data_IF_428364901473
#
_entry.id   IF_428364901473
#
_cell.length_a   1.000
_cell.length_b   1.000
_cell.length_c   1.000
_cell.angle_alpha   90.00
_cell.angle_beta   90.00
_cell.angle_gamma   90.00
#
_symmetry.space_group_name_H-M   'P 1'
#
loop_
_entity.id
_entity.type
_entity.pdbx_description
1 polymer ?
#
# COMPACT_ATOMS: atom_id res chain seq x y z
N UNK A 1 17.66 14.74 -13.22
CA UNK A 1 17.90 14.84 -12.30
C UNK A 1 15.99 14.34 -11.46
N UNK A 2 16.11 13.64 -10.34
CA UNK A 2 14.65 13.21 -9.76
C UNK A 2 14.48 14.07 -8.96
N UNK A 3 15.06 15.13 -8.60
CA UNK A 3 14.72 15.48 -7.17
C UNK A 3 14.70 14.95 -5.74
N UNK A 4 14.97 13.74 -6.31
CA UNK A 4 15.25 12.94 -4.83
C UNK A 4 14.16 11.72 -4.37
N UNK A 5 12.98 11.37 -4.78
CA UNK A 5 11.59 10.80 -4.82
C UNK A 5 11.87 9.63 -5.27
N UNK A 6 12.45 9.46 -6.39
CA UNK A 6 12.41 8.07 -7.28
C UNK A 6 13.94 7.72 -7.00
N UNK A 7 14.82 8.06 -6.68
CA UNK A 7 16.64 7.62 -6.17
C UNK A 7 16.20 7.09 -4.52
N UNK A 8 15.44 7.66 -3.51
CA UNK A 8 15.13 7.48 -2.58
C UNK A 8 13.79 5.84 -2.36
N UNK A 9 12.98 6.06 -3.65
CA UNK A 9 12.45 4.87 -3.78
C UNK A 9 12.98 3.69 -4.07
N UNK A 10 13.56 4.08 -5.24
CA UNK A 10 14.57 2.68 -6.16
C UNK A 10 15.50 2.17 -5.09
N UNK A 11 16.26 3.27 -4.43
CA UNK A 11 17.36 2.50 -3.01
C UNK A 11 16.61 0.95 -2.46
N UNK A 12 14.75 1.41 -1.88
CA UNK A 12 14.36 0.55 -0.96
C UNK A 12 14.05 -0.82 -1.54
N UNK A 13 13.92 -1.03 -3.00
CA UNK A 13 13.79 -1.57 -3.84
C UNK A 13 14.77 -2.45 -3.84
N UNK A 14 15.52 -1.93 -4.59
CA UNK A 14 17.04 -2.83 -4.99
C UNK A 14 18.42 -2.72 -4.23
N UNK A 15 18.41 -1.97 -3.17
CA UNK A 15 19.18 -1.44 -2.36
C UNK A 15 19.85 -0.51 -2.49
N UNK A 16 20.98 0.27 -1.56
CA UNK A 16 21.48 1.47 -1.87
C UNK A 16 22.40 1.29 -2.79
N UNK A 17 23.24 0.58 -3.29
CA UNK A 17 24.40 0.10 -4.20
C UNK A 17 24.10 0.31 -5.44
N UNK A 18 22.83 -0.46 -5.68
CA UNK A 18 22.18 -0.75 -7.10
C UNK A 18 21.81 0.89 -7.67
N UNK A 19 21.16 1.29 -6.63
CA UNK A 19 20.38 2.76 -6.97
C UNK A 19 21.51 3.61 -7.34
N UNK A 20 22.46 3.70 -6.86
CA UNK A 20 23.68 4.87 -6.65
C UNK A 20 24.24 4.52 -8.29
N UNK A 21 24.34 2.94 -8.35
CA UNK A 21 24.65 2.63 -9.96
C UNK A 21 23.61 3.42 -11.11
N UNK A 22 23.11 2.88 -10.64
CA UNK A 22 21.72 3.49 -11.42
C UNK A 22 22.05 4.90 -11.96
N UNK A 23 21.51 5.45 -11.14
CA UNK A 23 21.32 7.52 -10.83
C UNK A 23 22.99 8.09 -11.42
N UNK A 24 24.04 7.00 -10.99
CA UNK A 24 25.39 7.89 -10.95
C UNK A 24 25.96 7.94 -11.97
N UNK A 25 25.60 6.52 -12.73
CA UNK A 25 25.93 6.15 -14.20
C UNK A 25 25.50 6.57 -15.20
N UNK A 26 23.85 6.10 -14.86
CA UNK A 26 23.18 6.97 -16.06
C UNK A 26 23.51 6.01 -17.16
N UNK A 27 23.59 4.36 -16.74
CA UNK A 27 23.45 3.26 -18.35
C UNK A 27 22.03 3.02 -18.11
N UNK A 28 21.73 2.37 -19.55
CA UNK A 28 20.92 1.39 -19.70
C UNK A 28 20.73 0.42 -19.72
N UNK A 29 20.29 -0.44 -19.40
CA UNK A 29 19.67 -1.88 -18.10
C UNK A 29 18.57 -2.21 -18.93
N UNK A 30 19.17 -3.99 -19.47
CA UNK A 30 17.95 -4.47 -20.18
C UNK A 30 17.01 -4.84 -19.03
N UNK A 31 15.89 -5.44 -19.83
CA UNK A 31 14.60 -6.07 -18.44
C UNK A 31 14.82 -7.00 -18.14
N UNK A 32 15.42 -7.96 -18.27
CA UNK A 32 16.16 -9.44 -18.00
C UNK A 32 17.09 -8.92 -16.33
N UNK A 33 17.86 -7.74 -16.89
CA UNK A 33 19.02 -7.22 -15.49
C UNK A 33 18.08 -6.37 -14.67
N UNK A 34 16.66 -5.73 -15.22
CA UNK A 34 16.29 -5.30 -13.92
C UNK A 34 15.32 -6.12 -13.05
N UNK A 35 14.84 -7.50 -14.06
CA UNK A 35 13.91 -8.22 -13.16
C UNK A 35 14.93 -8.86 -11.81
N UNK A 36 16.42 -9.03 -12.56
CA UNK A 36 17.00 -9.53 -11.62
C UNK A 36 17.88 -9.15 -10.24
N UNK A 37 17.38 -7.95 -10.86
CA UNK A 37 17.64 -6.49 -9.46
C UNK A 37 16.32 -6.40 -8.50
N UNK A 38 15.37 -6.35 -9.54
CA UNK A 38 14.45 -6.51 -8.52
C UNK A 38 13.37 -4.78 -8.87
N UNK A 39 14.00 -4.71 -9.99
CA UNK A 39 13.41 -2.61 -10.43
C UNK A 39 11.96 -2.84 -10.72
N UNK A 40 12.12 -4.52 -11.56
CA UNK A 40 10.65 -4.67 -12.26
C UNK A 40 10.12 -5.93 -11.78
N UNK A 41 8.99 -6.48 -11.64
CA UNK A 41 8.47 -8.02 -11.56
C UNK A 41 8.91 -9.09 -12.37
N UNK A 42 8.75 -8.71 -13.83
CA UNK A 42 8.99 -10.02 -14.64
C UNK A 42 9.20 -8.94 -16.02
N UNK A 43 10.31 -9.35 -16.68
CA UNK A 43 10.73 -9.75 -17.61
C UNK A 43 10.02 -10.12 -19.16
N UNK A 44 9.47 -9.71 -19.91
CA UNK A 44 8.84 -10.91 -21.12
C UNK A 44 9.07 -10.09 -22.38
N UNK A 45 8.59 -10.64 -23.46
CA UNK A 45 8.24 -10.25 -24.82
C UNK A 45 7.95 -8.69 -25.27
N UNK A 46 8.47 -8.17 -25.95
CA UNK A 46 7.45 -6.70 -25.69
C UNK A 46 6.61 -7.26 -26.39
N UNK A 47 5.95 -8.09 -27.22
CA UNK A 47 4.59 -8.39 -27.86
C UNK A 47 3.53 -9.04 -26.73
N UNK A 48 4.23 -9.16 -25.62
CA UNK A 48 3.07 -9.83 -24.52
C UNK A 48 3.13 -9.03 -23.28
N UNK A 49 4.05 -7.62 -23.11
CA UNK A 49 3.64 -6.81 -22.07
C UNK A 49 2.35 -6.98 -21.93
N UNK A 50 1.43 -5.87 -22.60
CA UNK A 50 -0.20 -5.25 -22.48
C UNK A 50 -0.86 -6.72 -21.92
N UNK A 51 -0.42 -7.99 -22.47
CA UNK A 51 -1.20 -9.26 -22.28
C UNK A 51 -1.13 -9.62 -20.20
N UNK A 52 -0.08 -9.34 -20.37
CA UNK A 52 0.71 -9.98 -19.00
C UNK A 52 0.20 -8.52 -17.90
N UNK A 53 0.44 -7.51 -18.35
CA UNK A 53 -0.14 -6.53 -17.46
C UNK A 53 -1.57 -6.50 -17.03
N UNK A 54 -2.19 -6.61 -18.11
CA UNK A 54 -3.96 -7.13 -18.11
C UNK A 54 -4.34 -8.31 -17.09
N UNK A 55 -3.44 -9.00 -17.44
CA UNK A 55 -3.70 -10.79 -16.20
C UNK A 55 -3.44 -10.27 -15.03
N UNK A 56 -2.39 -9.25 -14.49
CA UNK A 56 -2.23 -8.81 -13.29
C UNK A 56 -3.15 -7.71 -12.65
N UNK A 57 -3.34 -7.11 -13.50
CA UNK A 57 -4.84 -5.99 -13.24
C UNK A 57 -6.02 -6.87 -13.07
N UNK A 58 -6.15 -8.00 -13.81
CA UNK A 58 -7.38 -8.46 -13.45
C UNK A 58 -7.50 -9.22 -12.18
N UNK A 59 -6.02 -10.32 -11.75
CA UNK A 59 -5.81 -11.19 -10.58
C UNK A 59 -6.02 -9.82 -9.33
N UNK A 60 -5.36 -8.00 -9.60
CA UNK A 60 -5.76 -7.54 -8.35
C UNK A 60 -6.79 -7.32 -8.38
N UNK A 61 -8.27 -6.89 -9.45
CA UNK A 61 -9.27 -6.21 -9.53
C UNK A 61 -10.64 -7.59 -9.53
N UNK A 62 -9.68 -8.78 -8.94
CA UNK A 62 -10.14 -9.98 -8.38
C UNK A 62 -10.35 -9.70 -6.43
N UNK A 63 -9.42 -9.26 -6.19
CA UNK A 63 -9.34 -9.38 -4.91
C UNK A 63 -10.26 -8.37 -3.93
N UNK A 64 -10.41 -8.40 -2.90
CA UNK A 64 -11.49 -7.61 -1.54
C UNK A 64 -10.52 -5.76 -2.01
N UNK A 65 -11.56 -4.87 -2.56
CA UNK A 65 -11.07 -3.40 -2.71
C UNK A 65 -10.70 -2.80 -1.58
N UNK A 66 -11.30 -3.11 -0.53
CA UNK A 66 -10.76 -2.48 1.05
C UNK A 66 -9.44 -3.30 1.51
N UNK A 67 -9.45 -4.61 1.49
CA UNK A 67 -7.84 -5.38 1.58
C UNK A 67 -6.89 -4.69 0.87
N UNK A 68 -6.85 -4.22 -0.30
CA UNK A 68 -6.12 -3.75 -1.27
C UNK A 68 -6.08 -2.50 -1.63
N UNK A 69 -7.10 -1.43 -0.69
CA UNK A 69 -6.64 -0.48 -0.17
C UNK A 69 -5.98 -0.13 1.15
N UNK A 70 -6.05 -0.82 1.95
CA UNK A 70 -5.23 -1.50 3.32
C UNK A 70 -4.02 -1.72 3.11
N UNK A 71 -3.98 -2.02 2.30
CA UNK A 71 -2.55 -3.20 1.90
C UNK A 71 -1.45 -2.01 1.08
N UNK A 72 -2.44 -1.13 0.33
CA UNK A 72 -1.30 0.33 -0.03
C UNK A 72 -1.11 1.42 0.80
N UNK A 73 -1.95 1.50 1.57
CA UNK A 73 -1.40 2.25 2.53
C UNK A 73 -0.86 1.90 4.05
N UNK A 74 -1.10 0.26 3.93
CA UNK A 74 0.50 -0.17 4.78
C UNK A 74 1.80 -0.06 4.20
N UNK A 75 1.62 -0.46 3.03
CA UNK A 75 3.34 -0.34 2.42
C UNK A 75 3.81 0.77 2.25
N UNK A 76 2.76 2.59 2.24
CA UNK A 76 3.64 3.75 2.36
C UNK A 76 3.79 4.16 3.72
N UNK A 77 3.19 4.04 4.89
CA UNK A 77 2.79 4.51 6.08
C UNK A 77 4.06 4.09 6.74
N UNK A 78 5.73 3.48 6.56
CA UNK A 78 6.55 4.06 7.26
C UNK A 78 7.74 5.00 6.28
N UNK A 79 6.85 5.54 4.99
CA UNK A 79 7.73 6.49 4.64
C UNK A 79 6.60 7.54 4.31
N UNK A 80 5.85 7.91 4.48
CA UNK A 80 4.95 8.98 4.54
C UNK A 80 4.64 9.62 5.87
N UNK A 81 5.11 9.01 7.18
CA UNK A 81 5.82 9.65 8.37
C UNK A 81 4.21 9.77 8.90
N UNK A 82 4.64 11.11 9.33
CA UNK A 82 2.98 11.48 10.10
C UNK A 82 1.91 11.94 8.92
N UNK A 83 1.88 12.46 7.78
CA UNK A 83 1.18 12.41 6.81
C UNK A 83 0.38 10.94 6.33
N UNK A 84 1.42 9.78 6.10
CA UNK A 84 0.69 8.57 6.23
C UNK A 84 -0.23 8.19 7.25
N UNK A 85 0.43 8.38 8.68
CA UNK A 85 0.00 8.17 9.28
C UNK A 85 -1.31 8.68 9.71
N UNK A 86 -1.83 10.18 9.19
CA UNK A 86 -2.96 10.60 9.45
C UNK A 86 -4.00 9.83 8.16
N UNK A 87 -3.29 9.76 6.83
CA UNK A 87 -4.11 9.40 5.95
C UNK A 87 -4.54 7.78 6.63
N UNK A 88 -3.80 6.70 7.10
CA UNK A 88 -4.12 5.25 7.72
C UNK A 88 -5.40 5.80 8.56
N UNK A 89 -4.77 6.47 9.57
CA UNK A 89 -6.12 6.87 10.64
C UNK A 89 -7.16 6.95 10.25
N UNK A 90 -7.13 8.29 8.89
CA UNK A 90 -8.70 8.29 8.41
C UNK A 90 -9.48 7.18 7.90
N UNK A 91 -8.95 6.37 6.93
CA UNK A 91 -9.44 5.25 6.57
C UNK A 91 -9.89 4.20 8.14
N UNK A 92 -8.86 3.80 8.81
CA UNK A 92 -9.18 3.37 9.88
C UNK A 92 -10.47 3.30 10.71
N UNK A 93 -10.36 5.20 11.06
CA UNK A 93 -11.71 5.64 11.52
C UNK A 93 -13.28 5.29 10.83
N UNK A 94 -13.17 5.60 9.38
CA UNK A 94 -13.99 4.99 8.65
C UNK A 94 -14.75 3.63 8.86
N UNK A 95 -13.75 2.89 8.68
CA UNK A 95 -13.97 1.66 8.74
C UNK A 95 -14.29 1.39 10.31
N UNK A 96 -13.74 1.79 11.22
CA UNK A 96 -14.54 1.82 12.81
C UNK A 96 -16.48 2.49 12.86
N UNK A 97 -16.48 3.02 12.27
CA UNK A 97 -17.49 3.61 11.99
C UNK A 97 -18.96 2.86 11.12
N UNK A 98 -18.61 2.24 10.47
CA UNK A 98 -19.36 1.09 10.20
C UNK A 98 -19.46 -0.44 10.62
N UNK A 99 -19.19 -0.14 11.89
CA UNK A 99 -19.39 -1.23 12.90
C UNK A 99 -20.43 -1.12 13.72
N UNK A 100 -21.03 -2.11 13.97
CA UNK A 100 -21.98 -2.17 15.46
C UNK A 100 -21.85 -1.51 16.53
N UNK A 101 -20.34 -1.69 16.85
CA UNK A 101 -19.84 -1.20 17.65
C UNK A 101 -19.99 0.48 18.00
N UNK A 102 -19.79 1.10 16.96
CA UNK A 102 -20.04 2.35 16.74
C UNK A 102 -21.13 2.71 16.99
N UNK A 103 -22.45 2.19 16.14
CA UNK A 103 -23.83 2.32 16.41
C UNK A 103 -24.08 2.60 18.39
N UNK A 104 -23.53 1.31 18.49
CA UNK A 104 -23.91 0.97 20.40
C UNK A 104 -23.39 2.27 20.88
N UNK A 105 -22.05 2.67 20.48
CA UNK A 105 -21.16 3.84 21.23
C UNK A 105 -22.15 5.18 20.63
N UNK A 106 -22.45 5.59 19.74
CA UNK A 106 -23.72 6.69 19.14
C UNK A 106 -24.51 6.66 20.08
N UNK A 107 -26.03 5.36 20.17
CA UNK A 107 -26.89 5.33 20.40
C UNK A 107 -26.81 5.64 22.00
N UNK A 108 -25.84 4.82 23.16
CA UNK A 108 -25.71 5.42 24.38
C UNK A 108 -25.31 6.49 24.36
N UNK A 109 -24.46 7.45 23.93
CA UNK A 109 -24.59 8.89 23.66
C UNK A 109 -25.80 9.56 23.72
N UNK A 110 -26.51 9.51 22.29
CA UNK A 110 -27.77 10.28 22.29
C UNK A 110 -29.00 9.76 23.56
N UNK A 111 -28.67 8.83 23.98
CA UNK A 111 -29.76 7.88 24.88
C UNK A 111 -29.48 8.26 26.64
N UNK A 112 -28.34 9.05 26.88
CA UNK A 112 -27.52 9.53 27.95
C UNK A 112 -27.42 8.75 28.91
N UNK A 113 -27.15 6.59 28.57
CA UNK A 113 -27.13 5.73 28.97
C UNK A 113 -25.43 5.06 28.49
N UNK A 114 -25.32 4.13 29.62
CA UNK A 114 -23.52 3.58 29.67
C UNK A 114 -23.71 2.49 28.35
N UNK A 115 -22.71 2.74 28.08
CA UNK A 115 -22.81 1.95 26.29
C UNK A 115 -22.80 0.62 27.00
N UNK A 116 -23.19 -0.52 26.42
CA UNK A 116 -23.46 -1.96 26.74
C UNK A 116 -21.79 -2.53 25.53
N UNK A 117 -20.91 -2.87 25.69
CA UNK A 117 -20.17 -3.44 24.89
C UNK A 117 -20.12 -4.83 25.20
N UNK A 118 -20.51 -5.33 25.89
CA UNK A 118 -20.50 -6.97 26.35
C UNK A 118 -21.06 -8.01 24.86
N UNK A 119 -21.53 -7.64 23.71
CA UNK A 119 -21.82 -8.33 22.77
C UNK A 119 -20.02 -8.14 22.06
N UNK A 120 -19.29 -7.30 21.93
CA UNK A 120 -18.37 -7.15 20.86
C UNK A 120 -17.21 -7.22 21.56
N UNK A 121 -16.42 -8.73 21.33
CA UNK A 121 -15.17 -9.19 21.72
C UNK A 121 -14.09 -8.81 21.89
N UNK A 122 -13.02 -8.64 23.08
CA UNK A 122 -11.72 -8.25 22.77
C UNK A 122 -11.01 -9.07 22.07
N UNK A 123 -10.57 -9.12 21.15
CA UNK A 123 -9.29 -9.81 20.31
C UNK A 123 -8.38 -9.30 20.83
N UNK A 124 -7.32 -10.12 21.66
CA UNK A 124 -5.57 -9.93 21.90
C UNK A 124 -5.12 -11.01 21.97
#
# INVERSE_FOLDING_TARGET
FDAGYGSALLARQVGDKRAREIFFLARTYDAVTAERWGVVNEAVPHAELEGRALEYAAIVAAKSPQAIRMLKLAFNLADDGMAGQQVFAGEATRLAYMTDEAVEGRDAFLQRRSPDWSPFPYYF
#
